data_IF_681442041841
#
_entry.id   IF_681442041841
#
_cell.length_a   1.000
_cell.length_b   1.000
_cell.length_c   1.000
_cell.angle_alpha   90.00
_cell.angle_beta   90.00
_cell.angle_gamma   90.00
#
_symmetry.space_group_name_H-M   'P 1'
#
loop_
_entity.id
_entity.type
_entity.pdbx_description
1 polymer ?
#
# COMPACT_ATOMS: atom_id res chain seq x y z
N UNK A 1 -42.26 -21.11 -12.96
CA UNK A 1 -41.52 -22.35 -14.02
C UNK A 1 -40.25 -21.64 -14.87
N UNK A 2 -39.33 -22.03 -15.29
CA UNK A 2 -38.18 -21.69 -15.01
C UNK A 2 -36.88 -21.34 -15.74
N UNK A 3 -36.32 -20.46 -15.45
CA UNK A 3 -34.64 -20.43 -15.26
C UNK A 3 -34.38 -21.39 -16.50
N UNK A 4 -32.96 -20.65 -16.95
CA UNK A 4 -31.88 -21.24 -17.74
C UNK A 4 -30.82 -19.93 -18.09
N UNK A 5 -29.76 -20.33 -17.45
CA UNK A 5 -28.72 -19.69 -17.91
C UNK A 5 -28.19 -20.13 -19.36
N UNK A 6 -27.12 -19.26 -20.05
CA UNK A 6 -26.74 -19.63 -21.45
C UNK A 6 -25.10 -19.04 -20.81
N UNK A 7 -23.86 -19.90 -20.48
CA UNK A 7 -22.55 -20.08 -20.16
C UNK A 7 -22.28 -20.50 -21.89
N UNK A 8 -21.60 -19.97 -22.29
CA UNK A 8 -21.11 -20.73 -23.66
C UNK A 8 -19.19 -20.88 -23.54
N UNK A 9 -18.99 -22.16 -22.81
CA UNK A 9 -17.60 -22.14 -22.63
C UNK A 9 -16.88 -22.25 -24.33
N UNK A 10 -15.74 -21.62 -24.37
CA UNK A 10 -14.75 -21.55 -25.90
C UNK A 10 -14.08 -23.12 -25.52
N UNK A 11 -13.87 -24.24 -25.95
CA UNK A 11 -12.88 -24.65 -25.87
C UNK A 11 -11.91 -24.66 -27.35
N UNK A 12 -10.87 -24.18 -27.15
CA UNK A 12 -9.82 -24.43 -28.65
C UNK A 12 -9.29 -25.84 -28.57
N UNK A 13 -9.26 -25.95 -30.27
CA UNK A 13 -8.59 -27.17 -30.61
C UNK A 13 -7.57 -27.00 -32.08
N UNK A 14 -6.69 -27.68 -31.79
CA UNK A 14 -5.47 -27.59 -32.94
C UNK A 14 -6.27 -27.51 -34.41
N UNK A 15 -5.38 -27.37 -35.05
CA UNK A 15 -5.68 -27.16 -36.44
C UNK A 15 -6.29 -26.12 -37.34
N UNK A 16 -6.08 -25.64 -38.13
CA UNK A 16 -6.27 -24.21 -38.67
C UNK A 16 -7.77 -24.12 -39.72
N UNK A 17 -7.67 -22.61 -40.03
CA UNK A 17 -8.79 -22.17 -41.28
C UNK A 17 -10.39 -22.67 -41.22
N UNK A 18 -11.18 -21.49 -40.56
CA UNK A 18 -12.70 -21.84 -41.30
C UNK A 18 -12.99 -20.81 -42.13
N UNK A 19 -14.00 -21.09 -43.03
CA UNK A 19 -14.61 -20.11 -44.08
C UNK A 19 -15.98 -19.60 -44.49
N UNK A 20 -16.49 -18.77 -44.12
CA UNK A 20 -17.58 -17.94 -45.13
C UNK A 20 -18.93 -18.80 -45.82
N UNK A 21 -20.04 -18.22 -45.50
CA UNK A 21 -21.09 -17.67 -46.26
C UNK A 21 -22.42 -17.45 -45.62
N UNK A 22 -23.10 -16.47 -46.00
CA UNK A 22 -23.99 -15.89 -46.77
C UNK A 22 -25.31 -16.56 -46.82
N UNK A 23 -26.72 -15.92 -47.41
CA UNK A 23 -26.73 -14.82 -47.07
C UNK A 23 -28.98 -14.71 -47.09
N UNK A 24 -29.68 -14.30 -47.48
CA UNK A 24 -29.95 -12.75 -48.36
C UNK A 24 -31.54 -12.05 -47.75
N UNK A 25 -32.27 -11.35 -48.23
CA UNK A 25 -31.03 -10.23 -49.33
C UNK A 25 -32.63 -9.51 -49.72
N UNK A 26 -33.27 -8.69 -49.59
CA UNK A 26 -34.15 -7.38 -49.85
C UNK A 26 -35.56 -6.77 -50.42
N UNK A 27 -35.95 -6.58 -50.81
CA UNK A 27 -35.39 -5.48 -51.31
C UNK A 27 -36.20 -3.67 -51.42
N UNK A 28 -35.36 -2.96 -51.98
CA UNK A 28 -36.47 -1.44 -52.15
C UNK A 28 -35.44 -0.77 -53.51
N UNK A 29 -36.11 0.44 -54.71
CA UNK A 29 -35.42 0.76 -55.77
C UNK A 29 -36.14 2.43 -55.54
N UNK A 30 -35.21 3.28 -56.68
CA UNK A 30 -34.75 3.66 -57.63
C UNK A 30 -33.72 4.48 -56.79
N UNK A 31 -32.78 4.99 -58.73
CA UNK A 31 -32.58 4.59 -59.58
C UNK A 31 -31.85 5.97 -60.13
N UNK A 32 -31.18 5.90 -61.01
CA UNK A 32 -30.26 6.40 -62.28
C UNK A 32 -28.81 7.25 -61.96
N UNK A 33 -28.00 6.96 -62.54
CA UNK A 33 -27.22 6.69 -63.82
C UNK A 33 -26.49 7.41 -64.55
N UNK A 34 -26.10 7.79 -65.90
CA UNK A 34 -24.29 7.93 -66.57
C UNK A 34 -23.88 8.51 -67.05
N UNK A 35 -22.93 8.91 -67.73
CA UNK A 35 -22.00 8.99 -68.56
C UNK A 35 -21.66 10.11 -69.69
N UNK A 36 -20.87 10.83 -69.64
CA UNK A 36 -19.78 11.34 -71.27
C UNK A 36 -20.42 12.47 -71.49
N UNK A 37 -19.91 13.00 -72.28
CA UNK A 37 -18.08 13.92 -72.32
C UNK A 37 -17.90 14.79 -73.22
N UNK A 38 -16.68 15.52 -73.07
CA UNK A 38 -15.52 16.38 -73.95
C UNK A 38 -15.12 17.58 -73.76
N UNK A 39 -14.05 17.81 -73.85
CA UNK A 39 -13.30 18.93 -74.81
C UNK A 39 -13.50 20.35 -75.11
N UNK A 40 -12.62 21.20 -74.59
CA UNK A 40 -11.39 21.90 -75.18
C UNK A 40 -11.81 23.59 -74.65
N UNK A 41 -10.74 24.11 -74.16
CA UNK A 41 -9.94 25.68 -74.22
C UNK A 41 -10.44 27.02 -74.70
N UNK A 42 -10.12 27.79 -73.68
CA UNK A 42 -9.57 29.01 -74.04
C UNK A 42 -9.55 30.00 -72.80
N UNK A 43 -8.34 31.22 -72.76
CA UNK A 43 -8.50 32.18 -72.05
C UNK A 43 -7.62 31.52 -70.69
N UNK A 44 -6.83 32.86 -70.43
CA UNK A 44 -6.09 33.80 -70.46
C UNK A 44 -7.17 35.11 -69.04
N UNK A 45 -6.60 35.68 -68.47
CA UNK A 45 -4.77 36.15 -67.86
C UNK A 45 -5.11 37.08 -67.01
N UNK A 46 -4.21 36.75 -66.09
CA UNK A 46 -3.61 37.70 -64.82
C UNK A 46 -2.01 37.27 -64.26
N UNK A 47 -1.23 38.73 -64.13
CA UNK A 47 0.36 38.40 -63.96
C UNK A 47 1.08 37.98 -62.50
N UNK A 48 1.08 37.23 -61.85
CA UNK A 48 2.53 37.11 -60.75
C UNK A 48 3.12 38.02 -60.92
N UNK A 49 4.06 38.32 -59.39
CA UNK A 49 5.53 39.13 -59.52
C UNK A 49 5.66 38.98 -57.86
N UNK A 50 7.03 38.01 -58.06
CA UNK A 50 7.28 37.43 -56.55
C UNK A 50 8.99 37.11 -56.87
N UNK A 51 9.67 37.41 -55.65
CA UNK A 51 11.19 37.38 -55.53
C UNK A 51 11.94 36.75 -55.23
N UNK A 52 13.13 36.00 -56.00
CA UNK A 52 14.01 35.10 -55.52
C UNK A 52 14.30 35.10 -54.52
N UNK A 53 15.19 33.72 -54.50
CA UNK A 53 15.38 32.84 -53.05
C UNK A 53 16.66 33.55 -52.40
N UNK A 54 16.76 32.81 -51.04
CA UNK A 54 18.15 32.65 -50.37
C UNK A 54 18.16 31.37 -49.73
N UNK A 55 19.38 30.73 -49.64
CA UNK A 55 19.49 28.88 -48.97
C UNK A 55 19.24 29.29 -47.66
N UNK A 56 18.53 28.26 -46.85
CA UNK A 56 18.85 27.50 -45.85
C UNK A 56 19.87 26.15 -45.85
N UNK A 57 20.44 25.69 -44.36
CA UNK A 57 21.51 25.04 -44.53
C UNK A 57 20.95 23.38 -43.90
N UNK A 58 21.52 22.51 -44.24
CA UNK A 58 20.88 20.83 -44.28
C UNK A 58 21.49 21.01 -42.30
N UNK A 59 20.34 20.53 -42.02
CA UNK A 59 20.52 20.13 -40.46
C UNK A 59 21.22 19.22 -40.54
N UNK A 60 22.09 18.72 -39.32
CA UNK A 60 22.79 17.67 -39.03
C UNK A 60 21.92 16.99 -38.28
N UNK A 61 21.25 15.78 -39.14
CA UNK A 61 21.45 14.14 -38.74
C UNK A 61 22.70 14.08 -37.23
N UNK A 62 22.08 14.21 -35.98
CA UNK A 62 22.65 13.77 -35.18
C UNK A 62 22.31 12.08 -35.13
N UNK A 63 23.55 11.51 -35.29
CA UNK A 63 22.83 10.28 -35.23
C UNK A 63 22.99 9.74 -33.34
N UNK A 64 21.50 9.06 -33.20
CA UNK A 64 21.09 8.54 -32.23
C UNK A 64 22.35 7.50 -31.76
N UNK A 65 23.37 7.10 -31.15
CA UNK A 65 24.27 6.40 -30.62
C UNK A 65 23.17 5.47 -30.72
N UNK A 66 22.64 4.28 -30.67
CA UNK A 66 21.91 2.97 -30.32
C UNK A 66 22.77 2.55 -29.15
N UNK A 67 22.47 2.41 -28.00
CA UNK A 67 23.31 1.52 -27.01
C UNK A 67 22.98 0.16 -27.72
N UNK A 68 24.00 -0.18 -28.11
CA UNK A 68 23.58 -1.96 -28.28
C UNK A 68 23.46 -3.02 -26.82
N UNK A 69 24.02 -2.48 -25.94
CA UNK A 69 23.48 -3.23 -24.68
C UNK A 69 22.22 -3.25 -24.73
N UNK A 70 21.03 -2.89 -25.60
CA UNK A 70 19.78 -3.18 -25.44
C UNK A 70 18.75 -4.78 -25.96
N UNK A 71 19.69 -5.29 -25.98
CA UNK A 71 18.99 -7.03 -26.43
C UNK A 71 19.28 -7.46 -25.62
N UNK A 72 19.78 -7.93 -24.62
CA UNK A 72 20.52 -8.62 -23.02
C UNK A 72 19.41 -8.49 -22.20
N UNK A 73 18.17 -9.63 -21.72
CA UNK A 73 17.28 -9.83 -20.66
C UNK A 73 18.78 -9.91 -19.29
N UNK A 74 19.01 -8.77 -18.70
CA UNK A 74 20.26 -9.24 -17.90
C UNK A 74 19.37 -9.86 -16.59
N UNK A 75 19.80 -10.90 -15.70
CA UNK A 75 18.44 -11.94 -15.09
C UNK A 75 18.77 -10.75 -13.80
N UNK A 76 17.38 -10.70 -13.05
CA UNK A 76 17.33 -10.10 -12.20
C UNK A 76 18.22 -10.74 -10.98
N UNK A 77 19.00 -10.16 -10.15
CA UNK A 77 20.01 -11.06 -9.18
C UNK A 77 19.36 -11.69 -7.35
N UNK A 78 18.49 -12.52 -7.77
CA UNK A 78 18.29 -12.72 -6.49
C UNK A 78 18.86 -13.80 -5.93
N UNK A 79 18.94 -13.97 -4.34
CA UNK A 79 20.08 -14.68 -3.65
C UNK A 79 18.92 -16.09 -3.57
N UNK A 80 17.67 -15.68 -3.22
CA UNK A 80 16.15 -16.38 -2.67
C UNK A 80 15.13 -16.85 -3.34
N UNK A 81 14.36 -17.25 -4.06
CA UNK A 81 13.03 -17.42 -4.65
C UNK A 81 11.93 -16.83 -4.06
N UNK A 82 11.86 -16.35 -2.75
CA UNK A 82 11.46 -15.91 -1.94
C UNK A 82 12.32 -13.96 -1.03
N UNK A 83 12.96 -13.61 -1.84
CA UNK A 83 13.39 -12.10 -1.61
C UNK A 83 13.00 -11.19 -2.42
N UNK A 84 12.87 -10.53 -1.81
CA UNK A 84 12.59 -8.69 -2.34
C UNK A 84 13.07 -7.72 -2.39
N UNK A 85 12.88 -6.46 -3.46
CA UNK A 85 13.64 -5.39 -3.58
C UNK A 85 12.72 -4.46 -2.68
N UNK A 86 13.63 -3.83 -1.55
CA UNK A 86 12.79 -2.96 -1.27
C UNK A 86 13.49 -1.72 -1.38
N UNK A 87 12.68 -0.43 -2.01
CA UNK A 87 13.35 0.43 -2.90
C UNK A 87 12.85 2.03 -2.56
N UNK A 88 13.60 3.49 -2.27
CA UNK A 88 13.76 4.35 -2.05
C UNK A 88 14.39 4.45 -0.65
N UNK A 89 15.04 6.02 -0.68
CA UNK A 89 15.87 6.40 0.59
C UNK A 89 15.06 5.66 2.06
N UNK A 90 13.87 6.35 2.25
CA UNK A 90 13.47 6.16 3.71
C UNK A 90 13.59 4.43 4.19
N UNK A 91 12.87 3.47 2.95
CA UNK A 91 12.44 2.47 3.32
C UNK A 91 13.34 1.72 3.70
N UNK A 92 14.55 1.62 2.70
CA UNK A 92 15.97 1.08 3.39
C UNK A 92 16.43 1.59 4.33
N UNK A 93 16.54 3.35 4.99
CA UNK A 93 17.10 3.11 5.98
C UNK A 93 16.14 2.50 7.15
N UNK A 94 15.12 2.51 6.98
CA UNK A 94 13.63 2.19 8.00
C UNK A 94 14.22 0.56 8.32
N UNK A 95 14.45 -0.56 7.07
CA UNK A 95 14.52 -2.12 7.50
C UNK A 95 16.23 -1.91 7.59
N UNK A 96 17.39 -1.42 7.59
CA UNK A 96 18.59 -1.55 8.29
C UNK A 96 18.47 -0.64 9.64
N UNK A 97 17.55 0.41 10.09
CA UNK A 97 17.61 0.64 11.66
C UNK A 97 17.19 -0.79 12.04
N UNK A 98 15.86 -1.11 11.69
CA UNK A 98 14.56 -2.21 12.23
C UNK A 98 15.26 -3.84 12.74
N UNK A 99 15.90 -4.02 11.27
CA UNK A 99 16.66 -4.93 11.19
C UNK A 99 15.97 -6.50 12.13
N UNK A 100 14.52 -6.05 10.86
CA UNK A 100 13.55 -7.10 10.95
C UNK A 100 13.49 -7.78 10.54
N UNK A 101 14.38 -8.03 9.01
CA UNK A 101 14.26 -8.73 8.08
C UNK A 101 15.98 -9.61 7.80
N UNK A 102 16.12 -10.50 7.26
CA UNK A 102 17.31 -11.31 6.89
C UNK A 102 17.86 -10.53 5.64
N UNK A 103 18.44 -9.57 5.57
CA UNK A 103 18.92 -8.73 4.08
C UNK A 103 19.69 -9.25 4.09
N UNK A 104 20.07 -9.45 2.32
CA UNK A 104 20.67 -10.34 1.17
C UNK A 104 22.02 -9.15 0.74
N UNK A 105 21.42 -8.35 -0.03
CA UNK A 105 22.96 -7.24 -0.83
C UNK A 105 22.20 -5.99 -0.85
N UNK A 106 23.32 -4.85 -0.66
CA UNK A 106 22.73 -3.26 -0.58
C UNK A 106 23.07 -2.76 -1.93
N UNK A 107 22.05 -2.23 -2.63
CA UNK A 107 22.63 -1.69 -4.29
C UNK A 107 22.52 -0.03 -4.33
N UNK A 108 24.06 0.34 -4.25
CA UNK A 108 23.82 1.86 -3.82
C UNK A 108 24.26 2.89 -5.44
N UNK A 109 23.80 3.45 -6.12
CA UNK A 109 24.07 4.20 -7.34
C UNK A 109 24.86 5.54 -6.92
N UNK A 110 26.32 5.25 -7.49
CA UNK A 110 27.18 6.15 -7.04
C UNK A 110 26.65 7.91 -7.18
N UNK A 111 25.84 8.12 -8.29
CA UNK A 111 25.59 9.38 -7.48
C UNK A 111 24.72 10.33 -6.53
N UNK A 112 24.40 9.32 -5.46
CA UNK A 112 24.04 9.61 -3.83
C UNK A 112 25.54 10.24 -3.42
N UNK A 113 26.44 9.46 -3.33
CA UNK A 113 27.75 9.98 -2.53
C UNK A 113 27.92 11.53 -3.45
N UNK A 114 28.30 11.48 -4.72
CA UNK A 114 28.08 12.82 -5.28
C UNK A 114 27.11 13.85 -4.43
N UNK A 115 26.00 14.22 -4.21
CA UNK A 115 24.81 14.39 -3.78
C UNK A 115 25.07 15.40 -2.02
N UNK A 116 25.61 13.90 -1.56
CA UNK A 116 25.98 14.42 0.23
C UNK A 116 27.07 15.36 0.32
N UNK A 117 28.16 14.74 -0.80
CA UNK A 117 29.30 15.37 -1.03
C UNK A 117 29.55 16.69 -1.46
N UNK A 118 27.49 17.58 -2.34
CA UNK A 118 28.00 18.57 -2.60
C UNK A 118 27.08 19.08 -1.14
N UNK A 119 26.26 18.85 -0.37
CA UNK A 119 26.14 19.40 1.41
C UNK A 119 27.44 19.42 2.03
N UNK A 120 28.26 18.16 1.63
CA UNK A 120 29.33 18.16 2.89
C UNK A 120 30.82 19.19 2.59
N UNK A 121 30.31 20.46 2.17
CA UNK A 121 31.62 21.18 1.22
C UNK A 121 32.20 22.09 2.35
N UNK A 122 32.35 21.96 3.24
CA UNK A 122 32.44 22.55 4.94
C UNK A 122 33.85 21.81 5.27
N UNK A 123 33.44 20.46 5.48
CA UNK A 123 34.97 19.78 6.25
C UNK A 123 35.33 18.54 5.84
N UNK A 124 37.05 18.51 5.43
CA UNK A 124 36.97 17.14 4.99
C UNK A 124 37.04 15.83 5.58
N UNK A 125 36.36 15.40 5.44
CA UNK A 125 35.83 13.95 5.98
C UNK A 125 35.49 13.26 4.75
N UNK A 126 35.81 12.00 4.67
CA UNK A 126 35.41 10.63 3.69
C UNK A 126 33.63 10.72 3.54
N UNK A 127 33.18 11.20 3.08
CA UNK A 127 31.39 10.99 3.18
C UNK A 127 31.13 10.04 3.13
N UNK A 128 30.60 9.45 5.15
CA UNK A 128 30.56 8.30 5.23
C UNK A 128 28.65 7.77 5.13
N UNK A 129 28.37 7.86 4.03
CA UNK A 129 27.41 7.76 3.90
C UNK A 129 26.39 6.95 4.92
N UNK A 130 25.22 7.36 5.20
CA UNK A 130 24.50 6.90 6.74
C UNK A 130 23.98 5.26 6.13
N UNK A 131 23.81 4.71 4.77
CA UNK A 131 23.38 3.36 4.67
C UNK A 131 25.15 2.71 4.56
N UNK A 132 26.13 2.69 4.43
CA UNK A 132 27.50 2.33 4.08
C UNK A 132 27.74 1.81 5.79
N UNK A 133 27.43 3.07 6.47
CA UNK A 133 27.83 2.76 8.14
C UNK A 133 26.57 1.92 8.56
N UNK A 134 25.39 1.89 8.13
CA UNK A 134 24.42 1.16 8.73
C UNK A 134 24.48 -0.79 7.92
N UNK A 135 24.93 -0.41 6.95
CA UNK A 135 25.07 -2.07 6.15
C UNK A 135 26.46 -2.95 6.85
N UNK A 136 27.64 -2.00 7.47
CA UNK A 136 28.38 -2.65 8.14
C UNK A 136 27.70 -3.32 9.23
N UNK A 137 27.04 -2.59 9.94
CA UNK A 137 26.68 -3.17 10.87
C UNK A 137 25.67 -3.55 11.08
N UNK A 138 24.67 -4.28 10.05
CA UNK A 138 23.99 -5.43 10.09
C UNK A 138 24.57 -6.41 9.38
N UNK A 139 25.62 -6.51 8.89
CA UNK A 139 26.84 -7.67 8.20
C UNK A 139 26.59 -7.58 6.54
N UNK A 140 26.20 -6.67 6.03
CA UNK A 140 25.07 -6.87 5.15
C UNK A 140 26.44 -6.24 3.80
N UNK A 141 26.07 -7.06 2.77
CA UNK A 141 27.58 -6.57 1.70
C UNK A 141 26.77 -5.75 0.91
N UNK A 142 27.20 -4.43 0.52
CA UNK A 142 26.90 -3.34 -0.27
C UNK A 142 27.73 -3.32 -1.42
N UNK A 143 27.17 -3.07 -2.77
CA UNK A 143 27.73 -2.91 -3.73
C UNK A 143 27.43 -1.35 -4.22
N UNK A 144 28.61 -0.83 -4.83
CA UNK A 144 28.33 1.01 -5.67
C UNK A 144 28.79 1.36 -7.07
N UNK A 145 28.00 -0.08 -7.98
CA UNK A 145 29.22 0.12 -8.95
C UNK A 145 27.43 -0.27 -9.95
N UNK A 146 26.47 0.54 -10.04
CA UNK A 146 25.33 0.03 -10.83
C UNK A 146 24.78 1.12 -11.67
N UNK A 147 24.44 0.46 -13.12
CA UNK A 147 23.83 1.49 -14.47
C UNK A 147 22.72 1.50 -14.11
N UNK A 148 22.26 2.69 -14.23
CA UNK A 148 20.79 3.46 -14.05
C UNK A 148 19.65 2.40 -14.26
N UNK A 149 19.88 2.18 -15.67
CA UNK A 149 19.14 1.47 -16.18
C UNK A 149 18.88 -0.19 -15.45
N UNK A 150 19.55 -0.21 -14.55
CA UNK A 150 19.78 -2.05 -14.08
C UNK A 150 18.44 -1.61 -12.05
N UNK A 151 18.63 -0.57 -11.83
CA UNK A 151 17.98 -0.46 -10.53
C UNK A 151 16.69 0.43 -10.61
N UNK A 152 16.45 0.91 -12.04
CA UNK A 152 15.55 0.60 -12.93
C UNK A 152 14.12 -0.31 -12.90
N UNK A 153 15.14 -1.45 -13.34
CA UNK A 153 14.51 -2.58 -13.97
C UNK A 153 14.43 -3.60 -12.46
N UNK A 154 15.19 -3.25 -11.48
CA UNK A 154 15.11 -3.85 -10.22
C UNK A 154 13.92 -3.27 -9.52
N UNK A 155 13.27 -2.44 -9.99
CA UNK A 155 12.28 -1.70 -9.12
C UNK A 155 10.90 -1.15 -9.90
N UNK A 156 10.68 -1.73 -11.30
CA UNK A 156 9.41 -1.75 -12.06
C UNK A 156 9.48 -0.46 -12.10
N UNK A 157 10.44 0.57 -12.60
CA UNK A 157 10.57 1.44 -12.96
C UNK A 157 10.11 2.32 -12.20
N UNK A 158 9.92 2.37 -10.87
CA UNK A 158 9.07 3.36 -9.48
C UNK A 158 10.44 3.86 -9.24
N UNK A 159 10.34 5.11 -8.56
CA UNK A 159 10.93 6.32 -7.95
C UNK A 159 12.01 5.46 -6.50
N UNK A 160 13.11 4.86 -6.88
CA UNK A 160 13.89 3.75 -6.02
C UNK A 160 14.93 4.76 -5.24
N UNK A 161 15.08 6.36 -5.98
CA UNK A 161 15.86 7.14 -5.55
C UNK A 161 17.67 6.99 -5.42
N UNK A 162 17.91 5.54 -5.92
CA UNK A 162 18.86 5.41 -6.37
C UNK A 162 19.39 4.54 -5.04
N UNK A 163 18.73 3.76 -4.17
CA UNK A 163 18.61 2.86 -3.46
C UNK A 163 18.25 1.46 -3.49
N UNK A 164 18.82 0.70 -3.78
CA UNK A 164 18.02 -0.68 -3.43
C UNK A 164 18.18 -1.63 -2.24
N UNK A 165 17.22 -2.66 -1.65
CA UNK A 165 18.24 -3.77 -0.67
C UNK A 165 17.08 -5.14 -0.58
N UNK A 166 17.92 -5.86 -1.09
CA UNK A 166 17.18 -6.56 -1.25
C UNK A 166 17.37 -8.26 0.01
N UNK A 167 16.34 -8.19 0.59
CA UNK A 167 15.51 -8.72 1.73
C UNK A 167 14.87 -9.93 1.84
N UNK A 168 14.65 -10.36 2.86
CA UNK A 168 13.05 -11.43 3.00
C UNK A 168 12.34 -10.77 3.42
N UNK A 169 10.93 -11.60 2.90
CA UNK A 169 9.69 -10.88 3.92
C UNK A 169 9.80 -9.83 4.85
N UNK A 170 8.36 -9.34 5.31
CA UNK A 170 7.95 -9.22 6.81
C UNK A 170 7.96 -10.47 7.63
N UNK A 171 8.32 -10.08 8.50
CA UNK A 171 7.97 -11.05 9.92
C UNK A 171 6.41 -10.97 9.99
N UNK A 172 5.57 -11.80 9.91
CA UNK A 172 3.68 -11.51 9.75
C UNK A 172 3.29 -12.58 10.56
N UNK A 173 3.76 -13.26 11.36
CA UNK A 173 3.26 -14.81 12.37
C UNK A 173 1.67 -14.04 12.26
N UNK A 174 1.49 -15.83 11.68
CA UNK A 174 -0.23 -15.99 11.50
C UNK A 174 -0.75 -15.98 13.06
N UNK A 175 -1.95 -15.39 13.42
CA UNK A 175 -2.24 -15.24 14.82
C UNK A 175 -3.85 -16.05 14.96
N UNK A 176 -3.73 -16.71 15.37
CA UNK A 176 -5.60 -17.43 15.67
C UNK A 176 -6.83 -16.38 16.90
N UNK A 177 -5.89 -15.93 17.82
CA UNK A 177 -6.64 -15.23 18.66
C UNK A 177 -5.49 -14.46 19.64
N UNK A 178 -6.06 -13.16 20.42
CA UNK A 178 -5.43 -12.50 21.21
C UNK A 178 -5.74 -13.05 22.66
N UNK A 179 -4.90 -13.07 23.83
CA UNK A 179 -4.84 -13.44 24.78
C UNK A 179 -5.02 -12.21 25.80
N UNK A 180 -5.54 -12.35 27.23
CA UNK A 180 -5.65 -11.37 28.07
C UNK A 180 -4.39 -10.57 27.89
N UNK A 181 -4.50 -8.83 27.92
CA UNK A 181 -2.96 -8.34 27.91
C UNK A 181 -2.60 -8.33 29.81
N UNK A 182 -1.10 -8.65 30.10
CA UNK A 182 -0.74 -8.75 31.39
C UNK A 182 -0.02 -7.62 31.45
N UNK A 183 -0.95 -6.37 32.62
CA UNK A 183 -0.59 -5.36 32.66
C UNK A 183 0.84 -5.50 33.87
N UNK A 184 1.67 -6.38 34.34
CA UNK A 184 2.73 -6.50 35.07
C UNK A 184 4.12 -6.51 33.99
N UNK A 185 3.71 -7.66 32.93
CA UNK A 185 5.16 -7.63 32.13
C UNK A 185 4.58 -6.73 30.79
N UNK A 186 3.50 -5.99 30.58
CA UNK A 186 3.58 -5.41 29.43
C UNK A 186 3.57 -6.01 27.93
N UNK A 187 2.73 -7.39 28.35
CA UNK A 187 2.73 -8.32 27.53
C UNK A 187 1.50 -8.80 26.65
N UNK A 188 1.18 -9.08 25.60
CA UNK A 188 -0.13 -9.80 25.06
C UNK A 188 0.34 -11.08 24.46
N UNK A 189 0.07 -11.94 25.71
CA UNK A 189 -0.12 -13.42 24.27
C UNK A 189 -0.74 -13.47 23.30
N UNK A 190 -0.02 -14.25 22.58
CA UNK A 190 -0.60 -14.83 21.07
C UNK A 190 -0.96 -16.62 21.01
N UNK A 191 -2.21 -16.69 20.15
CA UNK A 191 -2.44 -17.71 20.20
C UNK A 191 -1.85 -18.19 18.44
N UNK A 192 -0.65 -19.39 18.31
CA UNK A 192 -0.30 -19.08 16.66
C UNK A 192 -0.97 -19.83 16.08
N UNK A 193 -1.09 -19.78 14.92
CA UNK A 193 -1.42 -20.81 13.56
C UNK A 193 -0.56 -21.60 13.37
N UNK A 194 -0.68 -22.38 12.30
CA UNK A 194 0.47 -23.56 11.80
C UNK A 194 0.82 -22.73 11.15
N UNK A 195 2.82 -22.54 10.89
CA UNK A 195 3.22 -22.27 10.13
C UNK A 195 3.97 -23.75 9.89
N UNK A 196 4.59 -22.80 8.12
CA UNK A 196 5.56 -23.70 7.42
C UNK A 196 7.05 -23.79 8.09
N UNK A 197 8.33 -24.44 7.70
CA UNK A 197 9.45 -24.45 8.29
C UNK A 197 9.88 -23.09 7.75
N UNK A 198 9.91 -23.03 6.91
CA UNK A 198 10.33 -21.32 5.88
C UNK A 198 9.56 -20.11 6.51
N UNK A 199 8.05 -20.02 6.89
CA UNK A 199 7.40 -19.36 7.42
C UNK A 199 7.94 -19.11 9.12
N UNK A 200 8.46 -20.15 9.66
CA UNK A 200 9.04 -19.76 11.25
C UNK A 200 10.09 -19.75 11.15
N UNK A 201 11.23 -19.82 10.35
CA UNK A 201 12.28 -18.70 9.52
C UNK A 201 12.32 -17.57 9.70
N UNK A 202 11.23 -17.07 9.32
CA UNK A 202 11.23 -15.53 8.73
C UNK A 202 10.30 -14.74 10.61
N UNK A 203 9.06 -15.57 10.73
CA UNK A 203 8.37 -14.69 11.73
C UNK A 203 8.66 -15.40 13.26
N UNK A 204 9.76 -16.32 13.41
CA UNK A 204 9.94 -17.17 14.86
C UNK A 204 8.46 -18.05 15.67
N UNK A 205 8.83 -17.97 16.70
CA UNK A 205 7.65 -18.58 17.48
C UNK A 205 7.13 -17.73 18.38
N UNK A 206 6.71 -16.25 18.57
CA UNK A 206 6.68 -15.34 19.40
C UNK A 206 4.99 -15.72 20.21
N UNK A 207 5.08 -16.34 21.48
CA UNK A 207 3.96 -16.13 22.52
C UNK A 207 2.89 -15.40 23.04
N UNK A 208 3.84 -14.35 23.21
CA UNK A 208 3.38 -13.04 23.19
C UNK A 208 4.12 -11.87 22.38
N UNK A 209 3.86 -10.46 22.46
CA UNK A 209 4.16 -9.16 22.08
C UNK A 209 3.99 -8.44 23.07
N UNK A 210 5.50 -7.78 22.79
CA UNK A 210 5.56 -6.74 23.74
C UNK A 210 4.26 -5.44 23.85
N UNK A 211 3.33 -5.01 24.53
CA UNK A 211 2.70 -3.61 24.35
C UNK A 211 3.33 -2.83 24.38
N UNK A 212 2.91 -1.59 23.61
CA UNK A 212 3.98 -0.04 23.68
C UNK A 212 2.51 1.09 24.88
N UNK A 213 1.89 0.20 25.30
CA UNK A 213 0.51 1.06 26.92
C UNK A 213 1.22 1.28 27.79
N UNK A 214 2.59 1.74 27.71
CA UNK A 214 2.81 1.49 29.64
C UNK A 214 3.03 3.29 29.85
N UNK A 215 1.43 3.16 29.70
CA UNK A 215 1.16 5.03 30.59
C UNK A 215 -0.59 4.46 31.20
N UNK A 216 -1.66 5.53 30.50
CA UNK A 216 -2.63 5.97 30.92
C UNK A 216 -3.64 4.89 30.20
N UNK A 217 -3.03 4.24 29.15
CA UNK A 217 -4.21 3.58 28.36
C UNK A 217 -3.68 2.01 28.36
N UNK A 218 -4.69 1.56 27.47
CA UNK A 218 -4.65 -0.02 27.45
C UNK A 218 -4.13 -0.30 25.78
N UNK A 219 -3.94 -1.59 25.72
CA UNK A 219 -3.18 -1.73 24.16
C UNK A 219 -4.49 -1.73 23.07
N UNK A 220 -3.97 -0.67 22.10
CA UNK A 220 -4.84 -1.04 21.10
C UNK A 220 -4.47 -1.58 19.98
N UNK A 221 -5.02 -2.09 18.95
CA UNK A 221 -4.95 -3.38 17.89
C UNK A 221 -5.90 -2.93 16.53
N UNK A 222 -5.38 -2.35 15.64
CA UNK A 222 -6.11 -2.09 14.40
C UNK A 222 -6.39 -3.34 13.41
N UNK A 223 -7.15 -3.79 13.04
CA UNK A 223 -7.92 -5.31 12.47
C UNK A 223 -8.02 -4.47 11.03
N UNK A 224 -7.56 -5.17 9.73
CA UNK A 224 -7.66 -4.40 8.57
C UNK A 224 -8.20 -5.52 7.60
N UNK A 225 -9.45 -5.29 7.25
CA UNK A 225 -10.21 -6.78 6.04
C UNK A 225 -10.48 -6.07 4.76
N UNK A 226 -10.18 -6.51 3.56
CA UNK A 226 -10.81 -6.01 2.45
C UNK A 226 -9.47 -4.57 1.96
N UNK A 227 -8.69 -4.13 2.75
CA UNK A 227 -7.71 -2.86 2.41
C UNK A 227 -6.93 -3.61 1.03
N UNK A 228 -7.62 -4.09 -0.53
CA UNK A 228 -6.86 -4.36 -1.83
C UNK A 228 -5.73 -3.38 -2.03
N UNK A 229 -5.26 -1.68 -2.05
CA UNK A 229 -4.53 -1.11 -2.55
C UNK A 229 -3.58 -1.05 -1.60
N UNK A 230 -2.03 -0.98 -1.79
CA UNK A 230 -0.90 -1.94 -0.92
C UNK A 230 -0.34 -0.01 -0.81
N UNK A 231 -0.84 1.19 -1.05
CA UNK A 231 -0.97 2.58 -0.86
C UNK A 231 -1.47 2.53 0.31
N UNK A 232 -3.03 2.49 0.38
CA UNK A 232 -3.79 2.75 1.66
C UNK A 232 -3.12 2.13 2.81
N UNK A 233 -2.78 0.44 2.49
CA UNK A 233 -2.21 -0.31 3.33
C UNK A 233 -1.04 0.45 3.85
N UNK A 234 0.16 1.01 3.32
CA UNK A 234 0.77 1.56 3.72
C UNK A 234 0.88 2.63 4.74
N UNK A 235 0.35 3.45 3.81
CA UNK A 235 -0.56 5.27 4.29
C UNK A 235 -0.96 4.62 6.25
N UNK A 236 -1.95 3.26 6.27
CA UNK A 236 -2.34 3.02 7.27
C UNK A 236 -1.72 2.51 8.46
N UNK A 237 -0.25 1.87 8.32
CA UNK A 237 0.80 1.27 8.67
C UNK A 237 1.67 2.43 9.12
N UNK A 238 1.93 3.55 8.39
CA UNK A 238 2.65 4.81 9.00
C UNK A 238 1.69 5.95 9.78
N UNK A 239 0.79 6.10 10.01
CA UNK A 239 -0.42 6.54 10.85
C UNK A 239 -0.45 5.68 11.97
N UNK A 240 -0.41 3.94 12.20
CA UNK A 240 -0.56 2.72 13.45
C UNK A 240 0.80 3.67 14.24
N UNK A 241 2.40 3.49 13.44
CA UNK A 241 3.24 3.46 13.93
C UNK A 241 3.81 4.64 14.64
N UNK A 242 2.78 6.07 13.78
CA UNK A 242 2.87 7.39 14.59
C UNK A 242 1.91 7.55 15.82
N UNK A 243 0.77 7.18 15.69
CA UNK A 243 -0.05 6.77 16.88
C UNK A 243 0.37 5.94 17.99
N UNK A 244 1.31 5.14 17.78
CA UNK A 244 2.00 3.94 18.43
C UNK A 244 0.95 3.04 19.25
N UNK A 245 0.47 2.52 17.65
CA UNK A 245 -0.48 1.24 17.80
C UNK A 245 0.13 0.09 18.02
N UNK A 246 -0.22 -1.26 19.02
CA UNK A 246 0.61 -2.09 19.83
C UNK A 246 1.04 -3.28 18.37
N UNK A 247 0.03 -3.62 17.45
CA UNK A 247 0.34 -4.06 16.50
C UNK A 247 -0.55 -4.01 15.19
N UNK A 248 -1.15 -4.24 14.55
CA UNK A 248 -1.80 -4.32 12.88
C UNK A 248 -2.39 -5.72 12.94
N UNK A 249 -3.15 -5.98 12.82
CA UNK A 249 -3.84 -7.47 12.58
C UNK A 249 -4.40 -7.31 11.52
N UNK A 250 -3.66 -8.10 9.71
CA UNK A 250 -4.42 -7.82 8.79
C UNK A 250 -4.97 -9.68 7.63
N UNK A 251 -6.17 -9.57 7.52
CA UNK A 251 -6.84 -10.35 6.69
C UNK A 251 -5.77 -10.99 5.54
N UNK A 252 -5.03 -11.78 5.58
CA UNK A 252 -4.10 -12.63 4.40
C UNK A 252 -4.76 -12.66 3.09
N UNK A 253 -6.32 -13.01 3.42
CA UNK A 253 -7.46 -13.32 1.88
C UNK A 253 -7.71 -12.26 1.44
N UNK A 254 -7.73 -11.62 2.24
CA UNK A 254 -8.87 -9.87 1.45
C UNK A 254 -7.80 -8.95 1.60
N UNK A 255 -6.92 -8.19 2.13
CA UNK A 255 -5.80 -7.74 2.04
C UNK A 255 -4.73 -7.29 1.29
N UNK A 256 -4.22 -6.00 0.69
CA UNK A 256 -3.39 -6.59 -0.07
C UNK A 256 -2.04 -6.98 0.59
N UNK A 257 -0.77 -7.57 -0.41
CA UNK A 257 0.14 -8.18 0.15
C UNK A 257 1.58 -7.07 1.07
N UNK A 258 1.53 -7.56 2.18
CA UNK A 258 2.05 -7.42 3.15
C UNK A 258 3.85 -6.67 3.01
N UNK A 259 4.43 -7.68 1.91
CA UNK A 259 5.62 -7.48 1.91
C UNK A 259 5.90 -6.68 0.25
N UNK A 260 4.49 -6.26 -0.08
CA UNK A 260 4.54 -5.20 -1.35
C UNK A 260 5.65 -3.98 -1.33
N UNK A 261 6.52 -3.74 -2.05
CA UNK A 261 7.60 -2.39 -2.05
C UNK A 261 6.51 -1.36 -2.33
N UNK A 262 5.33 -1.17 -2.65
CA UNK A 262 4.50 -0.09 -2.64
C UNK A 262 3.79 0.44 -1.47
N UNK A 263 3.68 -0.67 -0.67
CA UNK A 263 3.21 -0.41 0.43
C UNK A 263 4.62 0.36 1.27
N UNK A 264 5.85 -0.35 1.10
CA UNK A 264 6.98 -0.44 2.23
C UNK A 264 7.14 1.10 1.61
N UNK A 265 6.95 1.56 0.58
CA UNK A 265 7.36 2.85 -0.11
C UNK A 265 6.30 3.92 0.49
N UNK A 266 5.00 3.64 0.80
CA UNK A 266 3.80 4.51 0.80
C UNK A 266 4.43 4.74 2.90
N UNK A 267 4.28 3.49 3.07
CA UNK A 267 4.53 4.05 4.95
C UNK A 267 5.99 4.50 5.26
N UNK A 268 6.72 4.70 4.22
CA UNK A 268 7.94 5.50 3.90
C UNK A 268 8.78 4.88 5.07
N UNK A 269 8.82 3.82 5.06
CA UNK A 269 9.33 2.49 5.85
C UNK A 269 8.91 2.05 7.09
N UNK A 270 7.52 2.88 8.01
CA UNK A 270 7.07 2.45 9.09
C UNK A 270 6.85 0.86 8.89
N UNK A 271 6.21 0.16 7.90
CA UNK A 271 6.29 -0.86 8.16
C UNK A 271 7.54 -1.73 8.61
N UNK A 272 8.35 -1.11 8.86
CA UNK A 272 9.63 -2.43 9.50
C UNK A 272 9.27 -2.00 10.56
N UNK A 273 8.69 -1.02 11.19
CA UNK A 273 8.83 -0.67 13.00
C UNK A 273 7.14 -1.38 13.12
N UNK A 274 6.25 -1.48 12.55
CA UNK A 274 5.11 -1.84 12.90
C UNK A 274 5.11 -3.61 13.41
N UNK A 275 4.43 -3.96 14.72
CA UNK A 275 4.12 -5.23 14.42
C UNK A 275 3.06 -5.82 14.11
N UNK A 276 3.15 -6.61 12.73
CA UNK A 276 2.02 -7.27 11.61
C UNK A 276 1.94 -8.88 12.29
N UNK A 277 0.20 -9.07 12.49
CA UNK A 277 0.03 -10.26 12.50
C UNK A 277 -0.67 -10.75 11.54
N UNK A 278 -0.62 -12.26 10.79
CA UNK A 278 -1.29 -12.17 9.65
C UNK A 278 -2.49 -13.49 10.06
N UNK A 279 -3.75 -12.32 9.45
CA UNK A 279 -5.38 -13.48 9.99
C UNK A 279 -5.74 -14.31 8.73
N UNK A 280 -5.79 -15.42 9.04
CA UNK A 280 -6.37 -16.38 7.91
C UNK A 280 -8.12 -16.30 8.31
N UNK A 281 -7.89 -16.33 9.57
CA UNK A 281 -9.37 -16.30 10.22
C UNK A 281 -10.15 -15.10 10.98
N UNK A 282 -10.49 -13.74 10.35
CA UNK A 282 -10.19 -12.19 11.11
C UNK A 282 -11.86 -12.35 11.88
N UNK A 283 -12.77 -13.28 11.72
CA UNK A 283 -13.86 -13.59 12.60
C UNK A 283 -13.79 -14.28 13.80
N UNK A 284 -12.90 -14.73 13.58
CA UNK A 284 -12.51 -16.67 14.66
C UNK A 284 -11.97 -15.41 15.20
N UNK A 285 -10.54 -14.78 14.68
CA UNK A 285 -9.76 -13.86 15.43
C UNK A 285 -10.00 -12.91 16.59
N UNK A 286 -11.42 -12.25 16.06
CA UNK A 286 -12.24 -11.13 16.25
C UNK A 286 -13.22 -12.26 17.98
N UNK A 287 -13.71 -13.15 17.73
CA UNK A 287 -14.25 -14.03 18.67
C UNK A 287 -13.47 -14.51 19.74
N UNK A 288 -13.13 -14.59 19.25
CA UNK A 288 -11.76 -15.27 20.62
C UNK A 288 -10.99 -14.42 21.33
N UNK A 289 -10.92 -13.48 20.52
CA UNK A 289 -10.18 -12.16 21.36
C UNK A 289 -11.09 -11.69 22.35
N UNK A 290 -12.42 -11.60 21.78
CA UNK A 290 -13.52 -11.14 22.72
C UNK A 290 -13.86 -11.84 24.10
N UNK A 291 -13.81 -12.93 23.96
CA UNK A 291 -13.93 -13.65 25.15
C UNK A 291 -12.32 -13.81 25.95
N UNK A 292 -11.24 -13.42 25.41
CA UNK A 292 -10.40 -13.29 26.32
C UNK A 292 -9.99 -11.57 26.85
N UNK A 293 -11.62 -10.76 26.76
CA UNK A 293 -11.97 -9.62 27.39
C UNK A 293 -11.37 -8.21 26.68
N UNK A 294 -11.10 -8.39 25.19
CA UNK A 294 -10.55 -7.56 23.71
C UNK A 294 -12.11 -6.76 23.78
N UNK A 295 -12.39 -5.26 23.65
CA UNK A 295 -13.38 -4.46 23.35
C UNK A 295 -13.09 -4.23 21.53
N UNK A 296 -14.86 -5.04 21.04
CA UNK A 296 -13.80 -4.49 19.56
C UNK A 296 -15.02 -3.78 19.15
N UNK A 297 -14.22 -3.25 17.95
CA UNK A 297 -15.25 -1.48 17.41
C UNK A 297 -14.84 -1.67 16.24
N UNK A 298 -16.20 -1.78 15.30
CA UNK A 298 -16.52 -1.63 13.78
C UNK A 298 -16.31 -0.25 13.65
N UNK A 299 -15.48 0.09 12.79
CA UNK A 299 -15.52 1.51 11.46
C UNK A 299 -17.17 1.20 10.88
N UNK A 300 -17.73 2.13 10.71
CA UNK A 300 -18.21 2.08 9.65
C UNK A 300 -18.99 3.53 8.85
N UNK A 301 -19.09 3.22 8.26
CA UNK A 301 -19.65 4.66 6.93
C UNK A 301 -21.02 5.15 7.91
N UNK A 302 -21.36 6.06 8.17
CA UNK A 302 -22.86 6.44 9.34
C UNK A 302 -23.62 6.45 7.93
N UNK A 303 -25.15 5.53 8.20
CA UNK A 303 -26.33 5.71 7.37
C UNK A 303 -27.33 5.98 8.40
N UNK A 304 -28.31 5.89 7.32
CA UNK A 304 -29.85 6.47 8.32
C UNK A 304 -30.41 5.17 9.52
N UNK A 305 -30.15 4.08 9.25
CA UNK A 305 -29.80 2.86 9.55
C UNK A 305 -29.33 2.12 11.04
N UNK A 306 -28.38 3.44 10.90
CA UNK A 306 -26.90 2.87 12.02
C UNK A 306 -26.73 3.70 12.82
N UNK A 307 -27.08 5.01 12.55
CA UNK A 307 -27.22 6.36 13.33
C UNK A 307 -28.41 6.40 14.46
N UNK A 308 -28.32 5.83 15.53
CA UNK A 308 -29.24 6.14 16.48
C UNK A 308 -29.57 4.51 17.09
N UNK A 309 -28.84 3.63 16.58
CA UNK A 309 -28.54 2.30 17.46
C UNK A 309 -27.89 2.49 18.64
N UNK A 310 -28.11 2.09 20.00
CA UNK A 310 -27.77 1.96 20.83
C UNK A 310 -26.28 1.90 21.20
N UNK A 311 -25.59 0.74 20.45
CA UNK A 311 -24.19 0.34 19.85
C UNK A 311 -23.44 1.25 19.22
N UNK A 312 -24.22 2.05 18.43
CA UNK A 312 -23.42 3.17 17.57
C UNK A 312 -22.64 4.43 18.38
N UNK A 313 -21.58 4.74 17.96
CA UNK A 313 -20.69 5.78 18.69
C UNK A 313 -20.05 6.91 18.04
N UNK A 314 -19.65 7.81 17.95
CA UNK A 314 -19.43 9.09 17.06
C UNK A 314 -17.99 9.10 17.63
N UNK A 315 -16.83 9.53 16.84
CA UNK A 315 -15.66 9.89 17.01
C UNK A 315 -15.76 11.15 17.84
N UNK A 316 -16.47 12.08 18.99
CA UNK A 316 -16.54 12.81 19.50
C UNK A 316 -17.34 11.53 20.83
N UNK A 317 -18.00 10.88 20.79
CA UNK A 317 -18.48 10.30 21.98
C UNK A 317 -17.28 9.42 22.47
N UNK A 318 -16.37 8.22 21.13
CA UNK A 318 -15.35 8.02 21.75
C UNK A 318 -14.32 8.65 22.34
N UNK A 319 -13.68 9.78 21.52
CA UNK A 319 -12.79 10.75 22.35
C UNK A 319 -13.06 10.71 24.05
N UNK A 320 -14.53 11.67 24.23
CA UNK A 320 -14.96 11.78 25.33
C UNK A 320 -14.78 10.23 26.43
N UNK A 321 -15.02 9.18 26.22
CA UNK A 321 -15.60 8.08 26.80
C UNK A 321 -14.32 7.40 27.15
N UNK A 322 -13.32 7.35 26.25
CA UNK A 322 -11.87 7.33 26.31
C UNK A 322 -11.58 5.55 26.79
N UNK A 323 -12.13 4.83 25.76
CA UNK A 323 -12.54 3.64 25.99
C UNK A 323 -10.97 2.62 26.38
N UNK A 324 -10.04 3.33 25.80
CA UNK A 324 -8.74 2.98 25.82
C UNK A 324 -8.22 2.99 27.44
N UNK A 325 -8.81 3.87 27.91
CA UNK A 325 -8.49 4.02 29.77
C UNK A 325 -9.27 2.85 30.66
N UNK A 326 -9.89 1.86 30.09
CA UNK A 326 -10.78 0.95 30.61
C UNK A 326 -11.04 -0.40 30.13
N UNK A 327 -10.23 -0.86 28.77
CA UNK A 327 -10.43 -2.20 28.53
C UNK A 327 -9.19 -2.19 27.02
N UNK A 328 -8.37 -3.21 26.87
CA UNK A 328 -7.57 -2.80 25.22
C UNK A 328 -9.03 -3.03 24.03
N UNK A 329 -8.31 -2.67 23.53
CA UNK A 329 -9.45 -2.33 22.03
C UNK A 329 -8.79 -2.97 20.87
N UNK A 330 -10.04 -3.31 20.14
CA UNK A 330 -9.56 -4.19 18.79
C UNK A 330 -10.49 -3.11 17.89
N UNK A 331 -9.89 -2.38 16.73
CA UNK A 331 -10.66 -1.15 15.91
C UNK A 331 -10.75 -1.85 14.65
N UNK A 332 -11.59 -2.32 14.58
CA UNK A 332 -11.93 -3.05 12.71
C UNK A 332 -11.66 -1.61 11.76
N UNK A 333 -11.32 -1.99 10.48
CA UNK A 333 -11.44 -1.54 9.20
C UNK A 333 -11.25 -1.95 7.90
N UNK A 334 -12.45 -1.26 7.45
CA UNK A 334 -12.94 -2.27 6.11
C UNK A 334 -12.93 -1.59 4.87
N UNK A 335 -13.19 -2.11 3.74
CA UNK A 335 -13.10 -1.46 2.36
C UNK A 335 -13.38 -0.38 2.05
N UNK A 336 -12.72 0.51 1.12
CA UNK A 336 -12.95 2.08 0.91
C UNK A 336 -14.80 2.22 0.66
N UNK A 337 -15.16 1.29 -0.07
CA UNK A 337 -16.86 0.91 -1.02
C UNK A 337 -17.86 0.17 0.36
N UNK A 338 -17.22 -1.06 0.71
CA UNK A 338 -18.08 -1.99 0.76
C UNK A 338 -18.25 -1.65 2.39
N UNK A 339 -17.52 -1.21 3.01
CA UNK A 339 -16.99 -1.05 4.64
C UNK A 339 -16.46 -2.79 5.04
N UNK A 340 -17.11 -3.15 6.38
CA UNK A 340 -16.58 -4.05 6.81
C UNK A 340 -17.74 -4.98 6.44
N UNK A 341 -17.20 -6.29 6.19
CA UNK A 341 -18.19 -7.61 5.79
C UNK A 341 -18.95 -8.05 7.11
N UNK A 342 -20.23 -8.04 6.67
CA UNK A 342 -21.22 -8.59 7.82
C UNK A 342 -20.42 -9.74 9.02
N UNK A 343 -20.03 -10.67 8.96
CA UNK A 343 -19.93 -11.53 9.82
C UNK A 343 -18.51 -11.23 10.20
N UNK A 344 -17.95 -10.34 9.87
CA UNK A 344 -16.63 -9.78 10.80
C UNK A 344 -17.55 -8.23 11.48
N UNK A 345 -18.19 -7.37 10.99
CA UNK A 345 -19.21 -6.43 11.82
C UNK A 345 -19.95 -7.01 13.09
N UNK A 346 -20.54 -8.07 12.59
CA UNK A 346 -21.45 -8.53 13.59
C UNK A 346 -20.78 -9.45 14.83
N UNK A 347 -19.75 -9.12 14.88
CA UNK A 347 -18.16 -9.46 16.28
C UNK A 347 -17.84 -8.51 17.01
N UNK A 348 -18.54 -6.97 16.64
CA UNK A 348 -18.02 -6.22 17.36
C UNK A 348 -18.96 -5.91 18.16
N UNK A 349 -18.56 -5.17 19.51
CA UNK A 349 -19.51 -4.72 20.01
C UNK A 349 -19.89 -3.79 20.30
N UNK A 350 -19.57 -2.67 19.29
CA UNK A 350 -19.99 -1.44 19.04
C UNK A 350 -19.52 -1.19 17.94
N UNK A 351 -20.61 -0.34 17.09
CA UNK A 351 -20.15 0.18 15.62
C UNK A 351 -19.53 1.63 16.30
N UNK A 352 -18.22 2.00 14.99
CA UNK A 352 -17.72 3.64 15.01
C UNK A 352 -17.90 4.41 13.75
N UNK A 353 -18.71 5.37 13.88
CA UNK A 353 -18.51 6.42 12.49
C UNK A 353 -18.23 7.60 12.72
N UNK A 354 -17.49 8.18 11.63
CA UNK A 354 -16.77 9.84 11.79
C UNK A 354 -17.96 10.32 11.52
N UNK A 355 -17.74 11.88 12.28
CA UNK A 355 -19.58 12.75 12.27
C UNK A 355 -19.17 13.53 10.92
N UNK A 356 -20.14 13.32 9.76
CA UNK A 356 -19.99 13.95 8.38
C UNK A 356 -20.60 15.50 8.70
N UNK A 357 -19.80 16.54 8.21
CA UNK A 357 -20.57 17.70 8.07
C UNK A 357 -21.86 17.79 7.23
N UNK A 358 -22.56 19.01 7.79
CA UNK A 358 -24.38 18.80 7.37
C UNK A 358 -23.84 19.27 5.94
N UNK A 359 -24.59 18.31 4.89
CA UNK A 359 -24.69 18.91 3.66
C UNK A 359 -25.19 20.43 2.90
N UNK A 360 -24.78 21.45 2.32
CA UNK A 360 -24.74 22.46 2.65
C UNK A 360 -25.75 22.70 1.26
N UNK A 361 -26.57 23.42 1.41
CA UNK A 361 -28.04 23.78 0.80
C UNK A 361 -27.57 24.52 -0.40
N UNK A 362 -27.49 23.80 -1.55
CA UNK A 362 -27.18 24.04 -2.90
C UNK A 362 -26.09 23.43 -3.38
N UNK A 363 -25.32 22.63 -2.89
CA UNK A 363 -23.93 22.22 -3.40
C UNK A 363 -24.61 21.05 -4.21
N UNK A 364 -23.50 20.80 -5.20
CA UNK A 364 -24.30 19.36 -6.03
C UNK A 364 -23.93 18.18 -5.28
N UNK A 365 -25.02 17.39 -5.45
CA UNK A 365 -23.83 15.80 -4.82
C UNK A 365 -23.75 14.98 -5.86
N UNK A 366 -22.44 14.91 -5.40
CA UNK A 366 -20.87 14.39 -6.27
C UNK A 366 -20.73 12.72 -6.00
N UNK A 367 -22.04 12.05 -5.05
CA UNK A 367 -21.50 10.39 -4.72
C UNK A 367 -20.94 10.55 -4.17
N UNK A 368 -20.18 11.43 -3.26
CA UNK A 368 -18.51 11.26 -2.53
C UNK A 368 -19.64 10.72 -0.87
N UNK A 369 -19.34 10.30 -0.46
CA UNK A 369 -20.58 10.08 1.19
C UNK A 369 -19.25 9.31 1.71
N UNK A 370 -18.41 8.58 1.51
CA UNK A 370 -16.91 8.37 1.58
C UNK A 370 -15.91 8.86 2.26
N UNK A 371 -14.95 8.99 3.33
CA UNK A 371 -13.77 9.44 3.12
C UNK A 371 -12.84 8.24 3.08
N UNK A 372 -11.39 8.41 1.80
CA UNK A 372 -10.55 7.52 2.17
C UNK A 372 -10.52 6.63 3.61
N UNK A 373 -10.14 5.25 3.01
CA UNK A 373 -9.98 4.64 4.27
C UNK A 373 -8.73 4.86 5.33
N UNK A 374 -7.49 5.25 4.48
CA UNK A 374 -6.47 5.88 5.45
C UNK A 374 -6.22 6.94 6.13
N UNK A 375 -7.56 7.94 5.37
CA UNK A 375 -7.58 9.24 6.40
C UNK A 375 -8.39 8.72 7.53
N UNK A 376 -9.57 8.00 7.13
CA UNK A 376 -10.80 7.28 7.90
C UNK A 376 -10.47 7.02 9.52
N UNK A 377 -8.65 5.91 9.34
CA UNK A 377 -7.84 5.15 9.93
C UNK A 377 -7.15 6.12 11.10
N UNK A 378 -6.78 7.41 10.54
CA UNK A 378 -5.97 8.50 11.49
C UNK A 378 -7.13 9.53 12.42
N UNK A 379 -8.19 9.51 11.78
CA UNK A 379 -9.02 10.11 12.53
C UNK A 379 -9.80 9.30 13.17
N UNK A 380 -10.04 7.64 13.29
CA UNK A 380 -10.17 7.37 14.39
C UNK A 380 -9.44 6.99 15.53
N UNK A 381 -8.01 6.43 15.31
CA UNK A 381 -6.61 6.59 15.95
C UNK A 381 -7.09 7.47 16.95
N UNK A 382 -6.97 8.65 16.37
CA UNK A 382 -6.80 10.21 16.67
C UNK A 382 -7.98 10.07 18.55
N UNK A 383 -9.40 10.00 17.97
CA UNK A 383 -9.90 9.40 19.12
C UNK A 383 -10.32 8.53 19.77
N UNK A 384 -9.54 7.74 19.54
CA UNK A 384 -8.94 6.64 20.21
C UNK A 384 -8.49 6.64 21.38
N UNK A 385 -7.65 7.75 20.69
CA UNK A 385 -5.93 7.80 21.75
C UNK A 385 -6.19 9.02 22.34
N UNK A 386 -7.21 10.24 22.61
CA UNK A 386 -7.71 11.74 23.16
C UNK A 386 -6.74 11.14 24.46
N UNK A 387 -6.09 11.18 25.05
CA UNK A 387 -6.15 11.54 26.62
C UNK A 387 -6.94 12.37 27.32
N UNK A 388 -7.89 11.24 28.15
CA UNK A 388 -8.72 12.06 29.15
C UNK A 388 -7.87 12.92 30.50
N UNK A 389 -8.54 14.48 30.61
CA UNK A 389 -8.17 15.20 31.61
C UNK A 389 -7.56 14.64 32.40
N UNK A 390 -8.31 12.99 33.26
CA UNK A 390 -8.19 13.21 34.41
C UNK A 390 -7.19 11.76 34.25
N UNK A 391 -6.85 11.49 33.12
CA UNK A 391 -5.74 10.51 32.95
C UNK A 391 -3.98 11.03 33.97
N UNK A 392 -3.58 10.23 34.38
CA UNK A 392 -2.31 10.92 34.66
C UNK A 392 -1.22 11.53 33.42
N UNK A 393 -0.24 12.11 34.20
CA UNK A 393 0.86 12.71 32.89
C UNK A 393 1.60 11.72 33.31
N UNK A 394 2.10 11.52 31.95
CA UNK A 394 3.18 10.33 31.73
C UNK A 394 4.23 10.17 33.17
N UNK A 395 3.85 8.46 33.45
CA UNK A 395 5.43 8.20 34.58
C UNK A 395 6.47 8.17 33.73
N UNK A 396 7.39 9.19 33.72
CA UNK A 396 8.46 9.63 32.91
C UNK A 396 9.85 8.65 32.54
N UNK A 397 9.08 7.63 31.76
CA UNK A 397 10.19 6.61 31.15
C UNK A 397 11.22 7.23 31.06
N UNK A 398 11.73 8.32 30.63
CA UNK A 398 12.94 9.09 29.95
C UNK A 398 14.44 8.18 31.12
N UNK A 399 13.89 8.20 32.16
CA UNK A 399 14.81 7.58 33.29
C UNK A 399 15.46 5.92 32.71
N UNK A 400 14.11 5.33 32.15
CA UNK A 400 14.33 4.15 31.54
C UNK A 400 14.75 3.83 30.07
N UNK A 401 15.11 4.51 28.96
CA UNK A 401 15.73 5.10 27.81
C UNK A 401 17.40 5.16 27.76
N UNK A 402 17.42 5.57 29.28
CA UNK A 402 19.56 5.71 29.45
C UNK A 402 20.16 6.53 28.37
N UNK A 403 19.51 7.68 27.95
CA UNK A 403 20.17 8.69 27.33
C UNK A 403 21.06 9.73 28.12
#
# INVERSE_FOLDING_TARGET
MPNRKTESIIRQRSDGELAVSVGTGGPVEQGHETYSPAVSRKGSQDARVERPERLERPERRSCRDVDEDDEIPLPLPYTTAASEFLYGHNTVLAALRAKQRKMYKLYIHPKIFDREAGVERGLGGKASNEFVTLAKEAGVPFRNEFKTKLLDRMSDGRPHNGVLLEASKLPTPPVLSLGKPNARDSTIPLALAQQSAEDAEINGMPEAINSIANSWRHPLIVLLDGITDPGNLGNILRTCHFYGVDAVAVATNTCANLSSAVLAKASSGACEAVRLLSLPQPSNFAYESARNGWKIYASVAPSKDVVGQPTHLTTSSVATASPLAKHPCILMLGAEGEGLRENLRNRAHSTVSIERGKKIRGTPNVGVDSINVSVAAGVLMDAFLSKPSDAPEKIDTTSDLGW
#
